data_IF_311594044344
#
_entry.id   IF_311594044344
#
_cell.length_a   1.000
_cell.length_b   1.000
_cell.length_c   1.000
_cell.angle_alpha   90.00
_cell.angle_beta   90.00
_cell.angle_gamma   90.00
#
_symmetry.space_group_name_H-M   'P 1'
#
loop_
_entity.id
_entity.type
_entity.pdbx_description
1 polymer ?
2 non-polymer ?
3 non-polymer ?
4 non-polymer ?
5 water ?
#
# COMPACT_ATOMS: atom_id res chain seq x y z
N UNK A 7 -30.15 -9.66 -15.10
CA UNK A 7 -28.77 -9.46 -14.70
C UNK A 7 -27.75 -10.01 -15.74
N UNK A 8 -26.91 -10.98 -15.34
CA UNK A 8 -25.90 -11.70 -16.14
C UNK A 8 -25.46 -12.97 -15.35
N UNK A 9 -24.43 -13.71 -15.84
CA UNK A 9 -23.92 -14.91 -15.16
C UNK A 9 -22.40 -14.88 -15.02
N UNK A 10 -21.85 -15.75 -14.14
CA UNK A 10 -20.39 -15.88 -13.99
C UNK A 10 -19.88 -16.83 -15.08
N UNK A 11 -18.61 -16.67 -15.55
CA UNK A 11 -18.10 -17.61 -16.57
C UNK A 11 -18.06 -19.03 -16.03
N UNK A 12 -18.32 -20.00 -16.92
CA UNK A 12 -18.36 -21.43 -16.60
C UNK A 12 -17.03 -21.90 -15.97
N UNK A 13 -15.89 -21.35 -16.43
CA UNK A 13 -14.53 -21.66 -15.94
C UNK A 13 -14.36 -21.31 -14.46
N UNK A 14 -14.92 -20.15 -14.02
CA UNK A 14 -14.93 -19.71 -12.63
C UNK A 14 -15.81 -20.63 -11.80
N UNK A 15 -17.08 -20.83 -12.26
CA UNK A 15 -18.10 -21.65 -11.62
C UNK A 15 -17.62 -23.08 -11.42
N UNK A 16 -16.72 -23.53 -12.30
CA UNK A 16 -16.18 -24.88 -12.24
C UNK A 16 -15.36 -25.11 -10.98
N UNK A 17 -14.62 -24.07 -10.57
CA UNK A 17 -13.70 -24.10 -9.44
C UNK A 17 -14.19 -23.43 -8.16
N UNK A 18 -15.13 -22.46 -8.25
CA UNK A 18 -15.61 -21.68 -7.12
C UNK A 18 -17.11 -21.62 -6.98
N UNK A 19 -17.60 -21.58 -5.73
CA UNK A 19 -19.01 -21.34 -5.38
C UNK A 19 -19.05 -19.89 -4.94
N UNK A 20 -19.67 -18.99 -5.75
CA UNK A 20 -19.76 -17.55 -5.45
C UNK A 20 -20.80 -17.22 -4.38
N UNK A 21 -20.52 -16.17 -3.59
CA UNK A 21 -21.35 -15.72 -2.47
C UNK A 21 -21.40 -14.17 -2.39
N UNK A 22 -21.77 -13.61 -1.20
CA UNK A 22 -21.94 -12.19 -0.85
C UNK A 22 -20.79 -11.24 -1.21
N UNK A 23 -21.11 -9.93 -1.36
CA UNK A 23 -20.19 -8.84 -1.72
C UNK A 23 -19.21 -8.49 -0.58
N UNK A 24 -17.91 -8.27 -0.92
CA UNK A 24 -16.78 -7.93 -0.05
C UNK A 24 -16.55 -8.92 1.10
N UNK A 31 -14.96 -4.13 -7.70
CA UNK A 31 -15.99 -5.01 -7.14
C UNK A 31 -15.41 -6.35 -6.59
N UNK A 32 -15.61 -6.61 -5.27
CA UNK A 32 -15.10 -7.81 -4.57
C UNK A 32 -16.24 -8.67 -4.00
N UNK A 33 -16.18 -10.00 -4.23
CA UNK A 33 -17.16 -10.97 -3.74
C UNK A 33 -16.46 -12.07 -2.92
N UNK A 34 -17.20 -12.71 -2.02
CA UNK A 34 -16.72 -13.84 -1.24
C UNK A 34 -17.03 -15.09 -2.07
N UNK A 35 -16.07 -16.02 -2.13
CA UNK A 35 -16.27 -17.27 -2.85
C UNK A 35 -15.64 -18.42 -2.09
N UNK A 36 -16.03 -19.64 -2.42
CA UNK A 36 -15.48 -20.81 -1.78
C UNK A 36 -14.75 -21.65 -2.83
N UNK A 37 -13.48 -21.96 -2.58
CA UNK A 37 -12.75 -22.81 -3.50
C UNK A 37 -13.33 -24.20 -3.31
N UNK A 38 -13.83 -24.82 -4.39
CA UNK A 38 -14.47 -26.12 -4.34
C UNK A 38 -13.55 -27.23 -3.85
N UNK A 39 -12.27 -27.20 -4.26
CA UNK A 39 -11.25 -28.18 -3.91
C UNK A 39 -10.95 -28.24 -2.42
N UNK A 40 -10.92 -27.08 -1.76
CA UNK A 40 -10.52 -26.94 -0.36
C UNK A 40 -11.62 -26.56 0.61
N UNK A 41 -12.71 -26.00 0.08
CA UNK A 41 -13.85 -25.45 0.85
C UNK A 41 -13.42 -24.24 1.65
N UNK A 42 -12.30 -23.64 1.23
CA UNK A 42 -11.74 -22.46 1.86
C UNK A 42 -12.29 -21.19 1.23
N UNK A 43 -12.47 -20.16 2.08
CA UNK A 43 -12.97 -18.86 1.68
C UNK A 43 -11.93 -18.11 0.87
N UNK A 44 -12.37 -17.49 -0.22
CA UNK A 44 -11.51 -16.67 -1.09
C UNK A 44 -12.22 -15.34 -1.39
N UNK A 45 -11.51 -14.38 -1.95
CA UNK A 45 -12.12 -13.11 -2.37
C UNK A 45 -11.98 -13.00 -3.89
N UNK A 46 -13.06 -12.67 -4.60
CA UNK A 46 -12.98 -12.54 -6.06
C UNK A 46 -13.22 -11.09 -6.53
N UNK A 47 -12.17 -10.47 -7.10
CA UNK A 47 -12.18 -9.10 -7.63
C UNK A 47 -12.65 -9.10 -9.09
N UNK A 48 -13.80 -8.44 -9.34
CA UNK A 48 -14.39 -8.30 -10.67
C UNK A 48 -14.09 -6.90 -11.23
N UNK A 49 -13.23 -6.85 -12.26
CA UNK A 49 -12.84 -5.65 -12.99
C UNK A 49 -13.62 -5.62 -14.31
N UNK A 50 -14.33 -4.49 -14.58
CA UNK A 50 -15.13 -4.30 -15.80
C UNK A 50 -14.23 -4.20 -17.04
N UNK A 51 -14.72 -4.75 -18.17
CA UNK A 51 -13.99 -4.72 -19.44
C UNK A 51 -14.53 -3.62 -20.35
N UNK A 66 -6.71 -5.17 -20.08
CA UNK A 66 -5.39 -5.36 -20.68
C UNK A 66 -4.27 -4.88 -19.74
N UNK A 67 -4.49 -3.73 -19.06
CA UNK A 67 -3.58 -3.15 -18.04
C UNK A 67 -3.60 -4.08 -16.79
N UNK A 68 -4.72 -4.82 -16.63
CA UNK A 68 -5.01 -5.82 -15.59
C UNK A 68 -4.00 -6.98 -15.71
N UNK A 69 -3.57 -7.32 -16.94
CA UNK A 69 -2.61 -8.39 -17.22
C UNK A 69 -1.23 -8.04 -16.64
N UNK A 70 -0.86 -6.74 -16.69
CA UNK A 70 0.39 -6.23 -16.12
C UNK A 70 0.31 -6.29 -14.59
N UNK A 71 -0.85 -5.91 -14.03
CA UNK A 71 -1.17 -5.97 -12.60
C UNK A 71 -1.06 -7.45 -12.14
N UNK A 72 -1.58 -8.40 -12.95
CA UNK A 72 -1.50 -9.86 -12.71
C UNK A 72 -0.04 -10.29 -12.70
N UNK A 73 0.73 -9.81 -13.72
CA UNK A 73 2.15 -10.11 -13.91
C UNK A 73 3.00 -9.64 -12.75
N UNK A 74 2.72 -8.41 -12.26
CA UNK A 74 3.39 -7.84 -11.09
C UNK A 74 3.06 -8.70 -9.84
N UNK A 75 1.76 -8.93 -9.57
CA UNK A 75 1.30 -9.73 -8.42
C UNK A 75 1.89 -11.13 -8.36
N UNK A 76 1.95 -11.85 -9.50
CA UNK A 76 2.50 -13.21 -9.61
C UNK A 76 4.00 -13.26 -9.25
N UNK A 77 4.74 -12.19 -9.59
CA UNK A 77 6.17 -12.09 -9.30
C UNK A 77 6.47 -11.76 -7.83
N UNK A 78 5.60 -10.98 -7.16
CA UNK A 78 5.83 -10.55 -5.78
C UNK A 78 5.51 -11.60 -4.73
N UNK A 79 6.40 -11.73 -3.74
CA UNK A 79 6.27 -12.67 -2.65
C UNK A 79 6.68 -12.05 -1.31
N UNK A 80 5.74 -11.34 -0.69
CA UNK A 80 5.93 -10.68 0.60
C UNK A 80 4.70 -10.90 1.48
N UNK A 81 4.84 -11.09 2.82
CA UNK A 81 3.63 -11.31 3.65
C UNK A 81 2.71 -10.11 3.84
N UNK A 82 3.19 -8.90 3.46
CA UNK A 82 2.41 -7.66 3.59
C UNK A 82 1.95 -7.13 2.25
N UNK A 83 2.02 -8.01 1.23
CA UNK A 83 1.53 -7.73 -0.12
C UNK A 83 0.57 -8.86 -0.52
N UNK A 84 -0.65 -8.51 -0.94
CA UNK A 84 -1.69 -9.45 -1.40
C UNK A 84 -1.20 -10.43 -2.48
N UNK A 85 -1.62 -11.70 -2.38
CA UNK A 85 -1.23 -12.73 -3.33
C UNK A 85 -2.40 -13.11 -4.22
N UNK A 86 -2.10 -13.34 -5.49
CA UNK A 86 -3.08 -13.76 -6.50
C UNK A 86 -3.12 -15.29 -6.48
N UNK A 87 -4.33 -15.84 -6.40
CA UNK A 87 -4.57 -17.29 -6.31
C UNK A 87 -4.98 -17.87 -7.65
N UNK A 88 -5.71 -17.09 -8.46
CA UNK A 88 -6.21 -17.50 -9.77
C UNK A 88 -6.67 -16.29 -10.57
N UNK A 89 -6.83 -16.47 -11.90
CA UNK A 89 -7.29 -15.42 -12.80
C UNK A 89 -8.16 -15.97 -13.94
N UNK A 90 -9.26 -15.26 -14.25
CA UNK A 90 -10.21 -15.59 -15.32
C UNK A 90 -10.44 -14.38 -16.24
N UNK A 91 -10.03 -14.54 -17.51
CA UNK A 91 -10.16 -13.54 -18.57
C UNK A 91 -11.39 -13.94 -19.41
N UNK A 92 -12.55 -13.36 -19.09
CA UNK A 92 -13.85 -13.63 -19.73
C UNK A 92 -14.53 -12.33 -20.21
N UNK A 93 -15.87 -12.19 -20.02
CA UNK A 93 -16.66 -11.00 -20.39
C UNK A 93 -16.17 -9.80 -19.58
N UNK A 94 -15.62 -10.09 -18.39
CA UNK A 94 -14.99 -9.20 -17.44
C UNK A 94 -13.75 -9.95 -16.92
N UNK A 95 -12.92 -9.27 -16.13
CA UNK A 95 -11.74 -9.88 -15.51
C UNK A 95 -12.11 -10.35 -14.11
N UNK A 96 -11.72 -11.59 -13.74
CA UNK A 96 -11.97 -12.15 -12.41
C UNK A 96 -10.63 -12.49 -11.78
N UNK A 97 -10.33 -11.85 -10.65
CA UNK A 97 -9.06 -12.03 -9.93
C UNK A 97 -9.35 -12.66 -8.58
N UNK A 98 -8.84 -13.89 -8.39
CA UNK A 98 -9.03 -14.64 -7.16
C UNK A 98 -7.88 -14.29 -6.21
N UNK A 99 -8.24 -13.76 -5.05
CA UNK A 99 -7.26 -13.31 -4.08
C UNK A 99 -7.51 -13.93 -2.72
N UNK A 100 -6.51 -13.81 -1.82
CA UNK A 100 -6.66 -14.27 -0.44
C UNK A 100 -7.66 -13.38 0.28
N UNK A 101 -8.57 -13.99 1.05
CA UNK A 101 -9.60 -13.28 1.78
C UNK A 101 -9.03 -12.63 3.04
N UNK A 102 -9.35 -11.37 3.23
CA UNK A 102 -8.93 -10.55 4.36
C UNK A 102 -10.18 -10.28 5.16
N UNK A 103 -10.31 -11.02 6.26
CA UNK A 103 -11.45 -10.97 7.16
C UNK A 103 -11.63 -9.64 7.91
N UNK A 104 -10.58 -8.83 7.96
CA UNK A 104 -10.60 -7.55 8.66
C UNK A 104 -11.07 -6.36 7.83
N UNK A 105 -11.14 -6.57 6.52
CA UNK A 105 -11.57 -5.54 5.57
C UNK A 105 -10.51 -4.48 5.33
N UNK A 106 -10.97 -3.30 4.90
CA UNK A 106 -10.14 -2.14 4.58
C UNK A 106 -9.76 -1.34 5.82
N UNK A 107 -8.52 -0.77 5.82
CA UNK A 107 -8.04 0.13 6.88
C UNK A 107 -8.90 1.40 6.93
N UNK A 108 -9.47 1.79 5.77
CA UNK A 108 -10.38 2.95 5.61
C UNK A 108 -11.51 2.92 6.64
N UNK A 109 -12.14 1.74 6.83
CA UNK A 109 -13.24 1.50 7.78
C UNK A 109 -12.85 1.76 9.23
N UNK A 110 -11.54 1.68 9.56
CA UNK A 110 -11.02 1.93 10.91
C UNK A 110 -10.70 3.41 11.20
N UNK A 111 -10.55 4.22 10.14
CA UNK A 111 -10.17 5.64 10.24
C UNK A 111 -11.25 6.65 9.79
N UNK A 112 -12.33 6.15 9.14
CA UNK A 112 -13.43 6.96 8.62
C UNK A 112 -14.23 7.66 9.72
N UNK A 113 -14.72 8.86 9.40
CA UNK A 113 -15.54 9.68 10.29
C UNK A 113 -14.89 10.03 11.62
N UNK A 114 -13.67 10.65 11.55
CA UNK A 114 -12.87 11.10 12.70
C UNK A 114 -12.42 10.01 13.70
N UNK A 115 -12.58 8.73 13.32
CA UNK A 115 -12.15 7.59 14.12
C UNK A 115 -10.62 7.51 14.07
N UNK A 116 -10.00 7.19 15.19
CA UNK A 116 -8.55 7.10 15.27
C UNK A 116 -8.09 5.82 15.96
N UNK A 117 -6.90 5.35 15.55
CA UNK A 117 -6.27 4.15 16.11
C UNK A 117 -5.34 4.57 17.24
N UNK A 118 -5.14 3.67 18.24
CA UNK A 118 -4.19 3.93 19.32
C UNK A 118 -2.78 3.86 18.75
N UNK A 119 -1.91 4.79 19.14
CA UNK A 119 -0.54 4.93 18.63
C UNK A 119 0.19 3.62 18.34
N UNK A 120 0.10 2.66 19.28
CA UNK A 120 0.73 1.35 19.20
C UNK A 120 0.22 0.57 17.98
N UNK A 121 -1.08 0.70 17.66
CA UNK A 121 -1.73 0.06 16.50
C UNK A 121 -1.26 0.71 15.20
N UNK A 122 -1.14 2.08 15.17
CA UNK A 122 -0.63 2.84 14.03
C UNK A 122 0.75 2.32 13.66
N UNK A 123 1.62 2.11 14.70
CA UNK A 123 2.99 1.65 14.57
C UNK A 123 3.06 0.27 13.97
N UNK A 124 2.29 -0.69 14.50
CA UNK A 124 2.24 -2.07 14.00
C UNK A 124 1.81 -2.12 12.53
N UNK A 125 0.76 -1.36 12.16
CA UNK A 125 0.25 -1.33 10.79
C UNK A 125 1.25 -0.63 9.88
N UNK A 126 1.73 0.57 10.31
CA UNK A 126 2.69 1.36 9.55
C UNK A 126 3.97 0.62 9.24
N UNK A 127 4.54 -0.08 10.26
CA UNK A 127 5.76 -0.88 10.13
C UNK A 127 5.63 -1.86 8.96
N UNK A 128 4.50 -2.59 8.92
CA UNK A 128 4.15 -3.54 7.86
C UNK A 128 4.01 -2.86 6.48
N UNK A 129 3.39 -1.65 6.43
CA UNK A 129 3.23 -0.85 5.21
C UNK A 129 4.62 -0.46 4.70
N UNK A 130 5.55 -0.14 5.62
CA UNK A 130 6.92 0.24 5.28
C UNK A 130 7.71 -0.94 4.69
N UNK A 131 7.59 -2.14 5.32
CA UNK A 131 8.24 -3.38 4.84
C UNK A 131 7.72 -3.74 3.45
N UNK A 132 6.39 -3.65 3.24
CA UNK A 132 5.74 -3.91 1.96
C UNK A 132 6.22 -2.95 0.87
N UNK A 133 6.26 -1.64 1.17
CA UNK A 133 6.71 -0.62 0.22
C UNK A 133 8.22 -0.68 -0.02
N UNK A 134 9.03 -1.07 1.00
CA UNK A 134 10.47 -1.24 0.82
C UNK A 134 10.73 -2.42 -0.11
N UNK A 135 9.98 -3.53 0.07
CA UNK A 135 10.06 -4.72 -0.78
C UNK A 135 9.72 -4.35 -2.26
N UNK A 136 8.63 -3.58 -2.48
CA UNK A 136 8.19 -3.07 -3.78
C UNK A 136 9.30 -2.27 -4.45
N UNK A 137 9.84 -1.26 -3.75
CA UNK A 137 10.93 -0.41 -4.22
C UNK A 137 12.20 -1.20 -4.53
N UNK A 138 12.57 -2.17 -3.67
CA UNK A 138 13.70 -3.09 -3.88
C UNK A 138 13.54 -3.88 -5.19
N UNK A 139 12.30 -4.24 -5.53
CA UNK A 139 11.90 -5.00 -6.71
C UNK A 139 11.51 -4.17 -7.94
N UNK A 140 11.79 -2.87 -7.90
CA UNK A 140 11.53 -1.93 -8.99
C UNK A 140 10.08 -1.69 -9.34
N UNK A 141 9.20 -1.67 -8.32
CA UNK A 141 7.76 -1.42 -8.47
C UNK A 141 7.39 -0.22 -7.59
N UNK A 142 6.59 0.71 -8.15
CA UNK A 142 6.02 1.87 -7.46
C UNK A 142 4.52 1.58 -7.48
N UNK A 143 3.87 1.63 -6.33
CA UNK A 143 2.44 1.39 -6.19
C UNK A 143 1.63 2.53 -6.82
N UNK A 144 1.89 3.78 -6.38
CA UNK A 144 1.26 5.00 -6.91
C UNK A 144 -0.17 5.26 -6.43
N UNK A 145 -0.78 4.32 -5.71
CA UNK A 145 -2.13 4.54 -5.24
C UNK A 145 -2.32 4.10 -3.77
N UNK A 146 -1.31 4.35 -2.90
CA UNK A 146 -1.42 4.00 -1.49
C UNK A 146 -2.41 4.90 -0.79
N UNK A 147 -3.43 4.29 -0.15
CA UNK A 147 -4.55 4.94 0.55
C UNK A 147 -5.07 3.94 1.59
N UNK A 148 -5.82 4.38 2.63
CA UNK A 148 -6.41 3.43 3.58
C UNK A 148 -7.29 2.35 2.93
N UNK A 149 -7.96 2.69 1.79
CA UNK A 149 -8.83 1.78 1.02
C UNK A 149 -8.06 0.59 0.44
N UNK A 150 -6.75 0.79 0.16
CA UNK A 150 -5.85 -0.20 -0.42
C UNK A 150 -5.01 -0.95 0.60
N UNK A 151 -5.31 -0.75 1.88
CA UNK A 151 -4.65 -1.44 2.97
C UNK A 151 -5.71 -2.35 3.61
N UNK A 152 -5.46 -3.67 3.58
CA UNK A 152 -6.39 -4.67 4.09
C UNK A 152 -5.87 -5.29 5.36
N UNK A 153 -6.81 -5.60 6.28
CA UNK A 153 -6.50 -6.21 7.58
C UNK A 153 -6.85 -7.71 7.56
N UNK A 154 -5.95 -8.56 8.08
CA UNK A 154 -6.15 -10.02 8.09
C UNK A 154 -7.28 -10.55 8.98
N UNK A 155 -7.61 -9.83 10.06
CA UNK A 155 -8.67 -10.24 10.98
C UNK A 155 -9.36 -9.04 11.64
N UNK A 156 -10.46 -9.30 12.35
CA UNK A 156 -11.22 -8.27 13.07
C UNK A 156 -10.52 -7.82 14.37
N UNK A 157 -9.37 -8.47 14.70
CA UNK A 157 -8.51 -8.16 15.84
C UNK A 157 -7.65 -6.95 15.48
N UNK A 158 -7.36 -6.11 16.49
CA UNK A 158 -6.56 -4.89 16.43
C UNK A 158 -5.12 -5.22 16.03
N UNK A 159 -4.59 -6.30 16.62
CA UNK A 159 -3.25 -6.79 16.36
C UNK A 159 -3.39 -7.83 15.27
N UNK A 160 -3.17 -7.42 14.04
CA UNK A 160 -3.32 -8.31 12.89
C UNK A 160 -2.29 -8.00 11.82
N UNK A 161 -2.25 -8.83 10.79
CA UNK A 161 -1.36 -8.61 9.67
C UNK A 161 -2.05 -7.76 8.64
N UNK A 162 -1.33 -6.84 8.02
CA UNK A 162 -1.89 -6.02 6.96
C UNK A 162 -1.31 -6.46 5.61
N UNK A 163 -2.02 -6.13 4.53
CA UNK A 163 -1.60 -6.43 3.16
C UNK A 163 -1.98 -5.27 2.26
N UNK A 164 -1.03 -4.86 1.42
CA UNK A 164 -1.17 -3.81 0.41
C UNK A 164 -1.87 -4.46 -0.77
N UNK A 165 -2.83 -3.76 -1.37
CA UNK A 165 -3.60 -4.22 -2.52
C UNK A 165 -3.76 -3.11 -3.57
N UNK A 166 -4.43 -3.42 -4.72
CA UNK A 166 -4.79 -2.52 -5.82
C UNK A 166 -3.55 -2.01 -6.55
N UNK A 167 -2.94 -2.90 -7.33
CA UNK A 167 -1.74 -2.62 -8.12
C UNK A 167 -2.02 -2.07 -9.54
N UNK A 168 -3.25 -1.63 -9.78
CA UNK A 168 -3.71 -1.11 -11.07
C UNK A 168 -2.94 0.10 -11.60
N UNK A 169 -2.59 1.04 -10.72
CA UNK A 169 -1.85 2.28 -11.05
C UNK A 169 -0.33 2.08 -10.91
N UNK A 170 0.11 0.84 -10.64
CA UNK A 170 1.52 0.57 -10.41
C UNK A 170 2.42 0.67 -11.63
N UNK A 171 3.69 1.05 -11.40
CA UNK A 171 4.67 1.22 -12.46
C UNK A 171 5.91 0.39 -12.20
N UNK A 172 6.60 -0.01 -13.28
CA UNK A 172 7.86 -0.73 -13.21
C UNK A 172 9.00 0.29 -13.46
N UNK A 173 9.90 0.46 -12.47
CA UNK A 173 11.06 1.36 -12.50
C UNK A 173 11.91 1.15 -13.76
N UNK A 175 16.49 -0.42 -18.02
CA UNK A 175 17.01 0.88 -18.47
C UNK A 175 15.90 1.80 -18.97
N UNK A 176 15.94 3.07 -18.52
CA UNK A 176 14.99 4.11 -18.90
C UNK A 176 15.38 4.70 -20.27
N UNK A 177 14.46 5.48 -20.89
CA UNK A 177 14.69 6.16 -22.16
C UNK A 177 15.78 7.23 -21.98
N UNK A 178 15.88 7.83 -20.76
CA UNK A 178 16.85 8.85 -20.39
C UNK A 178 18.29 8.34 -20.41
N UNK A 179 18.54 7.14 -19.84
CA UNK A 179 19.86 6.51 -19.81
C UNK A 179 20.42 6.33 -21.23
N UNK A 180 19.58 5.80 -22.16
CA UNK A 180 19.91 5.62 -23.58
C UNK A 180 20.21 6.97 -24.25
N UNK A 181 19.42 8.00 -23.92
CA UNK A 181 19.55 9.36 -24.45
C UNK A 181 20.87 9.99 -23.99
N UNK A 182 21.24 9.80 -22.70
CA UNK A 182 22.48 10.33 -22.13
C UNK A 182 23.74 9.67 -22.70
N UNK A 183 23.59 8.45 -23.26
CA UNK A 183 24.71 7.70 -23.83
C UNK A 183 25.34 8.34 -25.06
N UNK A 184 24.57 9.13 -25.80
CA UNK A 184 25.07 9.87 -26.96
C UNK A 184 25.58 11.26 -26.64
N UNK A 185 25.94 12.02 -27.68
CA UNK A 185 26.41 13.40 -27.54
C UNK A 185 25.16 14.30 -27.55
N UNK A 186 25.06 15.27 -26.62
CA UNK A 186 23.86 16.11 -26.55
C UNK A 186 23.79 17.28 -27.54
N UNK A 187 24.57 17.25 -28.63
CA UNK A 187 24.56 18.29 -29.66
C UNK A 187 23.12 18.73 -30.02
N UNK A 188 22.20 17.76 -30.14
CA UNK A 188 20.80 17.96 -30.52
C UNK A 188 19.82 17.81 -29.35
N UNK A 189 20.32 17.50 -28.16
CA UNK A 189 19.50 17.30 -26.99
C UNK A 189 18.94 18.60 -26.37
N UNK A 190 17.61 18.61 -26.13
CA UNK A 190 16.86 19.73 -25.57
C UNK A 190 17.24 20.02 -24.12
N UNK A 191 17.26 21.31 -23.71
CA UNK A 191 17.61 21.64 -22.32
C UNK A 191 16.74 21.05 -21.21
N UNK A 192 15.41 20.96 -21.41
CA UNK A 192 14.49 20.39 -20.42
C UNK A 192 14.83 18.93 -20.05
N UNK A 193 15.45 18.21 -21.01
CA UNK A 193 15.87 16.82 -20.86
C UNK A 193 17.07 16.79 -19.89
N UNK A 194 18.07 17.65 -20.13
CA UNK A 194 19.26 17.77 -19.29
C UNK A 194 18.91 18.22 -17.88
N UNK A 195 17.95 19.16 -17.76
CA UNK A 195 17.43 19.65 -16.49
C UNK A 195 16.74 18.53 -15.68
N UNK A 196 16.02 17.61 -16.36
CA UNK A 196 15.32 16.48 -15.73
C UNK A 196 16.27 15.43 -15.11
N UNK A 197 17.58 15.47 -15.45
CA UNK A 197 18.58 14.54 -14.92
C UNK A 197 18.70 14.71 -13.38
N UNK A 198 18.47 15.93 -12.89
CA UNK A 198 18.52 16.26 -11.47
C UNK A 198 17.59 15.45 -10.60
N UNK A 199 16.33 15.29 -11.05
CA UNK A 199 15.26 14.58 -10.33
C UNK A 199 14.97 13.15 -10.79
N UNK A 200 15.49 12.72 -11.96
CA UNK A 200 15.19 11.37 -12.45
C UNK A 200 15.55 10.28 -11.42
N UNK A 201 14.75 9.22 -11.39
CA UNK A 201 14.98 8.11 -10.47
C UNK A 201 14.46 8.36 -9.06
N UNK A 202 13.58 9.36 -8.88
CA UNK A 202 12.95 9.67 -7.61
C UNK A 202 11.43 9.45 -7.61
N UNK A 203 10.89 8.73 -8.63
CA UNK A 203 9.46 8.43 -8.75
C UNK A 203 8.87 7.65 -7.57
N UNK A 204 9.67 6.76 -6.97
CA UNK A 204 9.32 5.94 -5.79
C UNK A 204 8.93 6.80 -4.58
N UNK A 205 9.45 8.06 -4.50
CA UNK A 205 9.17 9.03 -3.44
C UNK A 205 7.68 9.39 -3.32
N UNK A 206 6.89 9.21 -4.40
CA UNK A 206 5.44 9.47 -4.34
C UNK A 206 4.77 8.52 -3.33
N UNK A 207 5.25 7.25 -3.24
CA UNK A 207 4.75 6.26 -2.28
C UNK A 207 5.06 6.65 -0.84
N UNK A 208 6.22 7.31 -0.61
CA UNK A 208 6.60 7.77 0.73
C UNK A 208 5.80 8.92 1.22
N UNK A 209 5.36 9.78 0.28
CA UNK A 209 4.45 10.90 0.56
C UNK A 209 3.09 10.32 0.99
N UNK A 210 2.52 9.40 0.18
CA UNK A 210 1.25 8.70 0.45
C UNK A 210 1.24 8.04 1.83
N UNK A 211 2.35 7.36 2.20
CA UNK A 211 2.53 6.73 3.51
C UNK A 211 2.47 7.76 4.63
N UNK A 212 3.03 8.94 4.38
CA UNK A 212 3.03 10.07 5.31
C UNK A 212 1.62 10.56 5.63
N UNK A 213 0.78 10.69 4.60
CA UNK A 213 -0.63 11.08 4.66
C UNK A 213 -1.41 9.96 5.37
N UNK A 214 -1.15 8.66 5.02
CA UNK A 214 -1.83 7.53 5.68
C UNK A 214 -1.50 7.59 7.18
N UNK A 215 -0.21 7.76 7.52
CA UNK A 215 0.25 7.83 8.92
C UNK A 215 -0.38 9.01 9.66
N UNK A 216 -0.44 10.20 9.04
CA UNK A 216 -1.09 11.40 9.59
C UNK A 216 -2.56 11.08 9.97
N UNK A 217 -3.30 10.49 9.00
CA UNK A 217 -4.70 10.10 9.17
C UNK A 217 -4.87 9.10 10.32
N UNK A 218 -4.06 8.03 10.34
CA UNK A 218 -4.12 7.03 11.39
C UNK A 218 -3.92 7.59 12.80
N UNK A 219 -2.91 8.45 12.98
CA UNK A 219 -2.55 9.06 14.25
C UNK A 219 -3.59 10.04 14.79
N UNK A 220 -4.12 10.90 13.91
CA UNK A 220 -5.02 12.01 14.25
C UNK A 220 -6.54 11.81 13.98
N UNK A 221 -6.87 10.90 13.08
CA UNK A 221 -8.24 10.64 12.67
C UNK A 221 -8.75 11.69 11.69
N UNK A 222 -7.85 12.55 11.17
CA UNK A 222 -8.20 13.60 10.23
C UNK A 222 -7.15 13.76 9.12
N UNK A 223 -7.56 14.17 7.89
CA UNK A 223 -6.57 14.35 6.81
C UNK A 223 -5.69 15.60 6.91
N UNK A 224 -4.40 15.54 6.46
CA UNK A 224 -3.53 16.74 6.55
C UNK A 224 -3.88 17.84 5.55
N UNK A 225 -4.47 17.44 4.43
CA UNK A 225 -4.84 18.33 3.35
C UNK A 225 -6.29 18.07 3.01
N UNK A 226 -7.14 19.10 3.13
CA UNK A 226 -8.58 19.00 2.85
C UNK A 226 -9.19 20.34 2.48
N UNK A 227 -10.39 20.32 1.90
CA UNK A 227 -11.09 21.53 1.52
C UNK A 227 -11.95 22.04 2.69
N UNK A 228 -12.18 21.17 3.72
CA UNK A 228 -12.98 21.46 4.93
C UNK A 228 -12.41 22.59 5.79
N UNK A 229 -13.27 23.61 6.04
CA UNK A 229 -13.01 24.82 6.83
C UNK A 229 -11.66 25.50 6.54
N UNK A 230 -11.45 25.88 5.25
CA UNK A 230 -10.22 26.52 4.78
C UNK A 230 -10.41 27.34 3.48
N UNK A 231 -9.58 28.38 3.30
CA UNK A 231 -9.60 29.27 2.14
C UNK A 231 -8.61 28.79 1.07
N UNK A 232 -7.44 28.29 1.51
CA UNK A 232 -6.36 27.78 0.65
C UNK A 232 -6.81 26.54 -0.15
N UNK A 233 -6.51 26.53 -1.47
CA UNK A 233 -6.90 25.40 -2.33
C UNK A 233 -6.09 24.16 -1.97
N UNK A 234 -6.73 22.96 -2.14
CA UNK A 234 -6.12 21.66 -1.87
C UNK A 234 -4.76 21.56 -2.55
N UNK A 235 -4.65 22.01 -3.83
CA UNK A 235 -3.41 22.04 -4.61
C UNK A 235 -2.32 22.82 -3.88
N UNK A 236 -2.63 24.08 -3.49
CA UNK A 236 -1.73 25.00 -2.80
C UNK A 236 -1.26 24.49 -1.46
N UNK A 237 -2.16 23.80 -0.71
CA UNK A 237 -1.79 23.18 0.59
C UNK A 237 -0.70 22.13 0.38
N UNK A 238 -0.85 21.27 -0.66
CA UNK A 238 0.09 20.20 -0.96
C UNK A 238 1.44 20.70 -1.50
N UNK A 239 1.43 21.59 -2.52
CA UNK A 239 2.70 22.09 -3.08
C UNK A 239 3.53 22.86 -2.07
N UNK A 240 2.86 23.60 -1.18
CA UNK A 240 3.56 24.31 -0.11
C UNK A 240 3.95 23.35 1.02
N UNK A 241 3.18 22.26 1.18
CA UNK A 241 3.40 21.27 2.23
C UNK A 241 2.98 21.78 3.58
N UNK A 242 1.99 22.68 3.58
CA UNK A 242 1.45 23.28 4.78
C UNK A 242 0.21 22.49 5.17
N UNK A 243 0.42 21.43 5.94
CA UNK A 243 -0.62 20.54 6.43
C UNK A 243 -1.34 21.20 7.58
N UNK A 244 -2.59 20.81 7.79
CA UNK A 244 -3.41 21.34 8.86
C UNK A 244 -3.02 20.70 10.20
N UNK A 245 -2.35 21.48 11.07
CA UNK A 245 -1.97 20.99 12.41
C UNK A 245 -2.94 21.48 13.51
N UNK A 246 -3.64 20.53 14.17
CA UNK A 246 -4.59 20.83 15.24
C UNK A 246 -3.94 20.38 16.56
N UNK A 247 -3.37 21.30 17.37
CA UNK A 247 -2.66 20.91 18.61
C UNK A 247 -3.40 19.99 19.58
N UNK A 248 -4.71 20.23 19.80
CA UNK A 248 -5.58 19.45 20.71
C UNK A 248 -5.61 17.96 20.33
N UNK A 249 -5.66 17.69 19.01
CA UNK A 249 -5.71 16.33 18.48
C UNK A 249 -4.35 15.61 18.63
N UNK A 250 -3.26 16.33 18.29
CA UNK A 250 -1.89 15.84 18.28
C UNK A 250 -1.18 15.72 19.63
N UNK A 251 -1.68 16.40 20.69
CA UNK A 251 -1.12 16.36 22.06
C UNK A 251 -1.15 14.93 22.62
N UNK A 252 -2.18 14.16 22.21
CA UNK A 252 -2.40 12.75 22.58
C UNK A 252 -1.36 11.84 21.90
N UNK A 253 -0.77 12.29 20.78
CA UNK A 253 0.21 11.57 19.98
C UNK A 253 1.63 11.98 20.43
N UNK A 254 2.57 11.01 20.43
CA UNK A 254 3.97 11.22 20.78
C UNK A 254 4.68 12.15 19.77
N UNK A 255 5.78 12.79 20.21
CA UNK A 255 6.60 13.68 19.40
C UNK A 255 7.39 12.92 18.33
N UNK A 256 7.78 11.64 18.63
CA UNK A 256 8.51 10.74 17.71
C UNK A 256 7.67 10.39 16.48
N UNK A 257 6.39 10.01 16.68
CA UNK A 257 5.44 9.70 15.62
C UNK A 257 5.25 10.91 14.71
N UNK A 258 5.04 12.13 15.30
CA UNK A 258 4.84 13.37 14.54
C UNK A 258 6.10 13.77 13.75
N UNK A 259 7.29 13.54 14.33
CA UNK A 259 8.59 13.78 13.69
C UNK A 259 8.71 12.94 12.41
N UNK A 260 8.27 11.66 12.45
CA UNK A 260 8.29 10.77 11.27
C UNK A 260 7.38 11.29 10.16
N UNK A 261 6.15 11.76 10.52
CA UNK A 261 5.16 12.34 9.60
C UNK A 261 5.82 13.52 8.88
N UNK A 262 6.38 14.46 9.66
CA UNK A 262 7.09 15.65 9.17
C UNK A 262 8.16 15.31 8.13
N UNK A 263 8.92 14.21 8.34
CA UNK A 263 9.99 13.73 7.45
C UNK A 263 9.51 13.07 6.18
N UNK A 264 8.25 12.59 6.17
CA UNK A 264 7.64 11.96 4.98
C UNK A 264 6.88 13.02 4.21
N UNK A 265 6.34 14.02 4.92
CA UNK A 265 5.60 15.13 4.30
C UNK A 265 6.48 16.31 3.87
N UNK A 266 7.65 16.00 3.31
CA UNK A 266 8.68 16.91 2.78
C UNK A 266 8.36 17.07 1.28
N UNK A 267 8.15 18.33 0.86
CA UNK A 267 7.82 18.75 -0.51
C UNK A 267 8.87 18.30 -1.55
N UNK A 268 10.18 18.50 -1.26
CA UNK A 268 11.28 18.11 -2.14
C UNK A 268 11.41 16.57 -2.14
N UNK A 269 11.11 15.89 -3.28
CA UNK A 269 11.21 14.41 -3.29
C UNK A 269 12.59 13.84 -3.00
N UNK A 270 13.66 14.64 -3.22
CA UNK A 270 15.04 14.21 -3.04
C UNK A 270 15.46 14.25 -1.57
N UNK A 271 14.82 15.14 -0.78
CA UNK A 271 15.04 15.29 0.66
C UNK A 271 14.11 14.37 1.47
N UNK A 272 12.90 14.07 0.93
CA UNK A 272 11.90 13.21 1.56
C UNK A 272 12.51 11.89 2.05
N UNK A 273 12.04 11.42 3.22
CA UNK A 273 12.47 10.16 3.83
C UNK A 273 12.09 9.01 2.92
N UNK A 274 13.01 8.04 2.79
CA UNK A 274 12.78 6.82 2.02
C UNK A 274 12.20 5.81 3.01
N UNK A 275 11.75 4.64 2.54
CA UNK A 275 11.25 3.57 3.43
C UNK A 275 12.34 3.10 4.41
N UNK A 276 13.63 3.07 3.96
CA UNK A 276 14.79 2.70 4.82
C UNK A 276 15.03 3.71 5.92
N UNK A 277 14.91 5.00 5.59
CA UNK A 277 15.10 6.08 6.56
C UNK A 277 13.95 6.05 7.57
N UNK A 278 12.72 5.81 7.08
CA UNK A 278 11.53 5.66 7.92
C UNK A 278 11.70 4.41 8.84
N UNK A 279 12.20 3.26 8.30
CA UNK A 279 12.43 2.05 9.11
C UNK A 279 13.52 2.20 10.17
N UNK A 280 14.50 3.12 9.96
CA UNK A 280 15.57 3.41 10.94
C UNK A 280 15.16 4.51 11.93
N UNK A 281 14.02 5.21 11.70
CA UNK A 281 13.53 6.28 12.56
C UNK A 281 13.30 5.81 14.02
N UNK A 282 13.61 6.66 15.04
CA UNK A 282 13.39 6.26 16.45
C UNK A 282 12.02 5.64 16.79
N UNK A 283 10.94 6.16 16.16
CA UNK A 283 9.57 5.69 16.38
C UNK A 283 9.37 4.22 16.04
N UNK A 284 10.18 3.68 15.14
CA UNK A 284 10.08 2.27 14.74
C UNK A 284 11.04 1.33 15.46
N UNK A 285 11.90 1.91 16.32
CA UNK A 285 12.84 1.14 17.14
C UNK A 285 12.07 0.73 18.40
N UNK A 286 11.11 -0.21 18.21
CA UNK A 286 10.18 -0.74 19.22
C UNK A 286 10.20 -2.27 19.14
N UNK A 287 10.98 -2.89 20.03
CA UNK A 287 11.19 -4.34 20.13
C UNK A 287 9.88 -5.11 20.38
N UNK A 288 8.96 -4.50 21.15
CA UNK A 288 7.63 -5.06 21.47
C UNK A 288 6.73 -5.14 20.25
N UNK A 289 6.68 -4.04 19.46
CA UNK A 289 5.89 -3.99 18.22
C UNK A 289 6.45 -5.03 17.25
N UNK A 290 7.79 -5.08 17.08
CA UNK A 290 8.48 -6.01 16.18
C UNK A 290 8.24 -7.47 16.51
N UNK A 291 8.21 -7.80 17.82
CA UNK A 291 7.92 -9.13 18.36
C UNK A 291 6.47 -9.50 18.03
N UNK A 292 5.52 -8.58 18.28
CA UNK A 292 4.09 -8.77 17.99
C UNK A 292 3.88 -9.08 16.49
N UNK A 293 4.65 -8.45 15.60
CA UNK A 293 4.57 -8.69 14.16
C UNK A 293 5.12 -10.09 13.81
N UNK A 294 6.31 -10.44 14.35
CA UNK A 294 6.92 -11.76 14.12
C UNK A 294 6.02 -12.89 14.63
N UNK A 295 5.26 -12.61 15.72
CA UNK A 295 4.29 -13.52 16.35
C UNK A 295 3.11 -13.80 15.40
N UNK A 296 2.52 -12.73 14.81
CA UNK A 296 1.39 -12.82 13.87
C UNK A 296 1.80 -13.59 12.61
N UNK A 297 3.05 -13.37 12.16
CA UNK A 297 3.67 -14.03 11.02
C UNK A 297 3.75 -15.54 11.25
N UNK A 298 4.31 -15.95 12.41
CA UNK A 298 4.46 -17.35 12.84
C UNK A 298 3.10 -18.06 12.88
N UNK A 299 2.07 -17.38 13.45
CA UNK A 299 0.69 -17.89 13.56
C UNK A 299 0.06 -18.13 12.18
N UNK A 300 0.29 -17.21 11.23
CA UNK A 300 -0.23 -17.30 9.85
C UNK A 300 0.42 -18.49 9.11
N UNK A 301 1.76 -18.60 9.22
CA UNK A 301 2.58 -19.62 8.58
C UNK A 301 2.44 -21.04 9.16
N UNK A 302 1.90 -21.17 10.40
CA UNK A 302 1.71 -22.43 11.13
C UNK A 302 0.98 -23.53 10.36
N UNK A 303 -0.03 -23.16 9.55
CA UNK A 303 -0.81 -24.09 8.74
C UNK A 303 -0.06 -24.59 7.48
N UNK A 304 0.89 -23.79 6.98
CA UNK A 304 1.67 -24.08 5.76
C UNK A 304 3.06 -24.71 6.00
N UNK A 305 3.61 -24.59 7.22
CA UNK A 305 4.96 -25.09 7.59
C UNK A 305 5.22 -26.60 7.42
N UNK A 306 6.17 -26.91 6.49
CA UNK A 306 6.64 -28.26 6.13
C UNK A 306 7.75 -28.63 7.14
N UNK A 307 7.92 -29.92 7.56
CA UNK A 307 9.02 -30.25 8.49
C UNK A 307 10.37 -29.93 7.86
N UNK A 308 11.32 -29.41 8.65
CA UNK A 308 12.59 -29.06 8.04
C UNK A 308 13.78 -29.87 8.55
N UNK A 309 14.90 -29.79 7.81
CA UNK A 309 16.15 -30.48 8.09
C UNK A 309 16.81 -29.85 9.32
N UNK A 310 17.03 -30.67 10.38
CA UNK A 310 17.64 -30.28 11.65
C UNK A 310 19.16 -30.39 11.63
N UNK A 311 19.85 -29.35 11.81
X LIG B 1 12.73 5.66 -9.24
X LIG B 1 12.48 5.77 -7.96
X LIG B 1 13.59 4.87 -9.55
X LIG B 1 12.12 6.37 -10.01
X LIG C 1 -6.75 -21.16 -15.07
X LIG C 1 -7.76 -20.23 -14.71
X LIG C 1 -6.36 -22.04 -13.84
X LIG C 1 -7.49 -22.79 -13.39
X LIG D 1 -8.03 -7.10 -2.93
X LIG D 1 -8.81 -9.30 -1.60
X LIG D 1 -9.43 -7.95 -1.40
X LIG D 1 -10.55 -7.76 -0.44
X LIG D 1 -9.86 -9.60 0.99
X LIG D 1 -10.63 -8.51 0.77
X LIG D 1 -11.54 -8.16 1.75
X LIG D 1 -12.38 -7.07 1.56
X LIG D 1 -13.21 -6.67 2.58
X LIG D 1 -12.34 -6.36 0.38
X LIG D 1 -11.45 -6.70 -0.61
X LIG D 1 -9.09 -6.89 -2.03
X LIG E 1 4.11 22.68 12.97
X LIG E 1 5.50 22.76 12.64
X LIG E 1 3.79 21.31 13.60
X LIG E 1 4.65 21.07 14.73
X LIG F 1 -12.26 -17.62 -18.20
X LIG F 1 -13.49 -17.89 -18.82
X LIG F 1 -11.20 -18.64 -18.69
X LIG F 1 -10.00 -18.48 -17.94
X LIG G 1 4.13 8.90 -9.89
X LIG G 1 5.12 9.30 -10.82
X LIG G 1 2.76 9.55 -10.19
X LIG G 1 1.85 9.29 -9.11
X LIG H 1 12.12 13.12 17.69
X LIG H 1 11.05 12.98 18.62
X LIG H 1 12.33 11.76 16.97
X LIG H 1 13.49 11.82 16.19
X LIG I 1 -2.06 9.27 -4.86
X LIG I 1 -3.17 8.96 -5.70
X LIG I 1 -1.70 8.06 -3.95
X LIG I 1 -2.86 7.53 -3.31
X LIG J 1 9.58 -9.43 7.55
X LIG J 1 10.38 -10.20 8.45
X LIG J 1 8.80 -10.38 6.61
X LIG J 1 9.71 -11.08 5.78
X LIG K 1 -7.36 -17.53 0.89
X LIG K 1 -8.34 -16.70 1.48
X LIG K 1 -6.11 -17.58 1.79
X LIG K 1 -5.02 -18.19 1.10
X LIG L 1 -6.38 -6.08 -6.09
X LIG L 1 -7.04 -5.05 -6.80
X LIG L 1 -5.28 -6.71 -6.97
X LIG L 1 -4.29 -5.75 -7.28
#
# INVERSE_FOLDING_TARGET
GPLGSHMSVYPKALRDEYIMSKTLGSGACGEVKLAFERKTCKKVAIKIISKRKFAIGSAREADPALNVETEIEILKKLNHPCIIKIKNFFDAEDYYIVLELMEGGELFDKVVGNKRLKEATCKLYFYQMLLAVQYLHENGIIHRDLKPENVLLSSQEEDCLIKITDFGHSKILGETSLMRTLCGTPTYLAPEVLVSVGTAGYNRAVDCWSLGVILFICLSGYPPFSEHRTQVSLKDQITSGKYNFIPEVWAEVSEKALDLVKKLLVVDPKARFTTEEALRHPWLQDEDMKRKFQDLLSEENESTALPQVLAQPSTSRKRPREGEAEGAE
NO3 N O1 O2 O3
EDO C1 O1 C2 O2
ODO O11 C8 C7 C2 O10 C3 C4 C5 O12 C6 C1 N
EDO C1 O1 C2 O2
EDO C1 O1 C2 O2
EDO C1 O1 C2 O2
EDO C1 O1 C2 O2
EDO C1 O1 C2 O2
EDO C1 O1 C2 O2
EDO C1 O1 C2 O2
EDO C1 O1 C2 O2
#
